data_IF_075122433587
#
_entry.id   IF_075122433587
#
_cell.length_a   1.000
_cell.length_b   1.000
_cell.length_c   1.000
_cell.angle_alpha   90.00
_cell.angle_beta   90.00
_cell.angle_gamma   90.00
#
_symmetry.space_group_name_H-M   'P 1'
#
loop_
_entity.id
_entity.type
_entity.pdbx_description
1 polymer ?
#
# COMPACT_ATOMS: atom_id res chain seq x y z
N UNK A 1 -31.12 20.70 22.38
CA UNK A 1 -29.50 19.99 21.33
C UNK A 1 -28.70 19.54 22.30
N UNK A 2 -28.99 18.41 22.03
CA UNK A 2 -28.42 17.07 22.52
C UNK A 2 -26.81 17.26 22.07
N UNK A 3 -25.84 17.30 22.97
CA UNK A 3 -24.90 16.78 22.88
C UNK A 3 -24.21 15.80 22.50
N UNK A 4 -24.42 15.03 21.09
CA UNK A 4 -23.93 13.32 21.03
C UNK A 4 -22.53 13.60 21.36
N UNK A 5 -22.88 13.50 22.70
CA UNK A 5 -20.99 13.21 23.79
C UNK A 5 -20.19 12.12 22.26
N UNK A 6 -19.12 12.65 21.51
CA UNK A 6 -18.85 11.84 20.80
C UNK A 6 -18.11 10.49 21.74
N UNK A 7 -18.37 9.10 21.18
CA UNK A 7 -18.30 7.97 21.99
C UNK A 7 -16.51 7.85 21.17
N UNK A 8 -15.69 7.86 22.22
CA UNK A 8 -14.18 7.48 21.77
C UNK A 8 -14.14 6.15 21.45
N UNK A 9 -13.37 5.49 20.77
CA UNK A 9 -13.03 4.31 20.69
C UNK A 9 -11.68 4.12 21.52
N UNK A 10 -12.49 2.99 22.51
CA UNK A 10 -11.51 3.08 23.90
C UNK A 10 -10.25 2.10 23.82
N UNK A 11 -10.36 1.03 23.04
CA UNK A 11 -9.16 -0.38 22.68
C UNK A 11 -9.12 -0.19 21.40
N UNK A 12 -7.90 -0.40 21.34
CA UNK A 12 -7.02 -0.23 19.85
C UNK A 12 -5.79 -1.14 19.62
N UNK A 13 -5.73 -2.35 18.92
CA UNK A 13 -4.40 -3.11 18.29
C UNK A 13 -3.98 -2.28 16.98
N UNK A 14 -2.81 -1.63 17.27
CA UNK A 14 -2.22 -0.91 15.96
C UNK A 14 -1.07 -2.03 15.87
N UNK A 15 -1.12 -2.42 14.17
CA UNK A 15 -0.74 -3.52 13.46
C UNK A 15 0.48 -3.43 12.31
N UNK A 16 1.36 -3.50 12.13
CA UNK A 16 2.44 -3.12 11.31
C UNK A 16 3.49 -5.05 10.97
N UNK A 17 3.23 -4.46 9.55
CA UNK A 17 3.67 -5.77 8.74
C UNK A 17 4.95 -4.98 8.44
N UNK A 18 6.07 -5.82 8.79
CA UNK A 18 7.57 -5.69 8.44
C UNK A 18 7.95 -6.20 7.33
N UNK A 19 8.88 -5.68 6.65
CA UNK A 19 9.83 -6.95 5.74
C UNK A 19 11.21 -5.98 5.07
N UNK A 20 12.15 -6.19 5.93
CA UNK A 20 13.84 -5.75 5.95
C UNK A 20 13.72 -4.26 5.65
N UNK A 21 12.53 -3.81 6.89
CA UNK A 21 12.80 -2.35 7.19
C UNK A 21 12.69 -1.50 8.43
N UNK A 22 13.87 -0.51 9.00
CA UNK A 22 13.96 0.02 10.14
C UNK A 22 12.26 0.35 10.47
N UNK A 23 11.47 -0.08 11.34
CA UNK A 23 10.49 0.69 11.64
C UNK A 23 10.24 1.27 13.48
N UNK A 24 11.74 0.83 14.15
CA UNK A 24 11.47 1.19 15.51
C UNK A 24 10.88 2.56 15.80
N UNK A 25 11.23 3.60 15.01
CA UNK A 25 10.93 5.33 15.08
C UNK A 25 9.32 5.65 15.10
N UNK A 26 9.15 4.63 13.78
CA UNK A 26 7.53 4.77 13.55
C UNK A 26 7.01 4.11 14.88
N UNK A 27 7.45 2.94 15.17
CA UNK A 27 6.59 2.31 16.27
C UNK A 27 6.67 3.22 18.08
N UNK A 28 8.09 3.74 18.28
CA UNK A 28 8.16 4.49 19.01
C UNK A 28 7.63 6.17 18.91
N UNK A 29 6.94 6.63 17.85
CA UNK A 29 6.14 7.74 17.54
C UNK A 29 4.98 7.36 18.19
N UNK A 30 4.27 5.77 17.52
CA UNK A 30 2.75 5.70 17.79
C UNK A 30 2.48 5.39 19.11
N UNK A 31 3.56 4.97 19.67
CA UNK A 31 3.66 4.28 21.14
C UNK A 31 3.52 5.58 22.12
N UNK A 32 4.09 6.56 21.93
CA UNK A 32 3.84 7.99 22.66
C UNK A 32 2.43 8.46 22.53
N UNK A 33 2.13 8.29 21.22
CA UNK A 33 1.22 8.82 21.59
C UNK A 33 -0.47 7.85 21.86
N UNK A 34 0.01 6.32 21.79
CA UNK A 34 -1.17 6.04 22.50
C UNK A 34 -1.15 6.19 24.03
N UNK A 35 0.00 6.25 25.11
CA UNK A 35 0.50 6.16 26.01
C UNK A 35 -0.18 7.66 26.66
N UNK A 36 -0.05 8.66 25.78
CA UNK A 36 -0.55 9.92 26.18
C UNK A 36 -2.07 10.12 25.89
N UNK A 37 -3.03 8.79 25.46
CA UNK A 37 -4.32 9.10 25.78
C UNK A 37 -4.99 8.61 26.48
N UNK A 38 -5.79 8.73 27.64
CA UNK A 38 -6.31 8.62 28.82
C UNK A 38 -7.40 7.72 28.43
N UNK A 39 -7.18 6.50 29.15
CA UNK A 39 -8.46 5.23 29.29
C UNK A 39 -7.96 4.47 28.05
N UNK A 40 -6.80 4.61 27.05
CA UNK A 40 -7.30 4.10 25.89
C UNK A 40 -6.53 2.46 26.24
N UNK A 41 -7.05 1.64 26.45
CA UNK A 41 -6.52 0.03 26.23
C UNK A 41 -5.86 0.02 24.73
N UNK A 42 -4.53 -0.15 24.89
CA UNK A 42 -4.17 -0.65 23.13
C UNK A 42 -2.87 -1.77 23.56
N UNK A 43 -2.73 -1.87 22.00
CA UNK A 43 -1.61 -3.07 22.25
C UNK A 43 -0.61 -2.64 20.30
N UNK A 44 0.65 -2.59 20.30
CA UNK A 44 1.29 -2.73 18.81
C UNK A 44 2.04 -4.10 18.98
N UNK A 45 1.01 -4.15 17.62
CA UNK A 45 1.81 -5.68 16.99
C UNK A 45 2.58 -5.45 16.27
N UNK A 46 3.89 -6.12 15.60
CA UNK A 46 5.22 -5.80 14.64
C UNK A 46 5.26 -7.08 14.42
N UNK A 47 4.83 -7.11 12.99
CA UNK A 47 5.39 -8.88 12.63
C UNK A 47 6.41 -8.55 11.36
N UNK A 48 7.63 -9.51 11.51
CA UNK A 48 8.66 -9.67 10.48
C UNK A 48 8.31 -10.44 9.79
N UNK A 49 7.91 -10.56 8.11
CA UNK A 49 7.30 -11.32 7.43
C UNK A 49 8.47 -11.42 6.25
N UNK A 50 9.23 -12.96 7.28
CA UNK A 50 10.50 -13.30 6.76
C UNK A 50 11.83 -12.58 5.97
N UNK A 51 11.64 -11.37 6.88
CA UNK A 51 13.26 -10.48 6.79
C UNK A 51 14.09 -11.36 7.44
N UNK A 52 15.30 -10.81 6.41
CA UNK A 52 16.51 -11.58 6.83
C UNK A 52 17.46 -10.38 6.40
N UNK A 53 17.51 -9.12 6.63
CA UNK A 53 18.29 -8.13 7.08
C UNK A 53 18.83 -8.08 8.57
N UNK A 54 19.55 -8.58 9.20
CA UNK A 54 20.50 -9.09 10.47
C UNK A 54 20.59 -7.66 11.18
N UNK A 55 20.78 -6.48 10.48
CA UNK A 55 20.60 -5.15 11.29
C UNK A 55 19.37 -4.66 11.11
N UNK A 56 18.47 -4.80 10.33
CA UNK A 56 17.45 -4.71 10.58
C UNK A 56 16.18 -4.74 11.79
N UNK A 57 16.75 -6.06 11.53
CA UNK A 57 15.81 -7.21 13.20
C UNK A 57 16.31 -6.69 14.10
N UNK A 58 17.90 -6.51 14.46
CA UNK A 58 18.51 -6.30 15.33
C UNK A 58 18.02 -4.53 15.60
N UNK A 59 17.71 -3.33 15.23
CA UNK A 59 17.17 -2.21 15.18
C UNK A 59 15.81 -2.35 16.26
N UNK A 60 14.95 -3.40 14.82
CA UNK A 60 13.78 -3.69 15.44
C UNK A 60 13.51 -4.48 16.53
N UNK A 61 14.25 -5.18 17.20
CA UNK A 61 13.96 -6.21 18.36
C UNK A 61 14.21 -5.16 19.29
N UNK A 62 14.42 -3.85 19.58
CA UNK A 62 14.51 -2.43 20.64
C UNK A 62 12.92 -2.16 20.68
N UNK A 63 11.84 -3.25 19.99
CA UNK A 63 10.45 -2.86 20.14
C UNK A 63 9.75 -3.01 21.34
N UNK A 64 10.73 -4.93 21.72
CA UNK A 64 9.75 -5.40 22.73
C UNK A 64 10.43 -4.93 24.22
N UNK A 65 11.21 -3.86 24.40
CA UNK A 65 11.41 -3.06 25.46
C UNK A 65 10.28 -2.33 25.71
N UNK A 66 9.48 -1.62 24.66
CA UNK A 66 8.31 -0.62 25.16
C UNK A 66 6.90 -1.52 25.73
N UNK A 67 6.25 -0.89 26.66
CA UNK A 67 5.28 -1.28 27.13
C UNK A 67 3.54 -1.63 26.02
N UNK A 68 3.47 -2.54 26.25
CA UNK A 68 1.74 -2.93 25.29
C UNK A 68 2.48 -2.91 24.17
N UNK A 69 3.82 -3.30 23.14
CA UNK A 69 4.32 -3.65 22.20
C UNK A 69 4.53 -5.20 21.75
N UNK A 70 4.33 -5.89 21.26
CA UNK A 70 4.80 -7.24 20.78
C UNK A 70 5.59 -7.72 19.25
N UNK A 71 6.79 -7.81 19.21
CA UNK A 71 7.50 -8.10 18.50
C UNK A 71 8.03 -9.27 17.92
N UNK A 72 7.45 -9.80 16.13
CA UNK A 72 7.22 -11.21 16.17
C UNK A 72 7.57 -11.39 14.89
N UNK A 73 8.97 -12.40 14.69
CA UNK A 73 9.74 -12.64 13.63
C UNK A 73 9.17 -14.01 12.94
N UNK A 74 8.87 -13.93 12.13
CA UNK A 74 8.53 -15.13 11.04
C UNK A 74 9.64 -15.81 10.36
N UNK A 75 9.43 -16.67 10.00
CA UNK A 75 10.65 -17.54 9.25
C UNK A 75 10.51 -17.27 8.05
N UNK A 76 9.33 -17.45 7.43
CA UNK A 76 9.08 -17.80 5.85
C UNK A 76 8.17 -15.93 5.94
N UNK A 77 8.73 -15.27 4.25
CA UNK A 77 7.59 -14.26 3.60
C UNK A 77 6.09 -15.18 3.12
N UNK A 78 5.23 -14.71 3.84
CA UNK A 78 3.50 -15.09 3.37
C UNK A 78 3.11 -14.17 2.51
N UNK A 79 3.99 -13.00 2.53
CA UNK A 79 3.27 -11.99 1.60
C UNK A 79 2.46 -10.73 2.18
N UNK A 80 2.23 -9.72 1.44
CA UNK A 80 1.19 -8.64 1.87
C UNK A 80 -0.21 -8.94 2.53
N UNK A 81 -0.69 -9.55 1.79
CA UNK A 81 -2.30 -10.08 2.15
C UNK A 81 -2.28 -10.86 3.82
N UNK A 82 -1.48 -11.76 3.48
CA UNK A 82 -1.61 -12.80 4.41
C UNK A 82 -1.07 -12.59 6.26
N UNK A 83 0.06 -11.96 5.95
CA UNK A 83 0.12 -11.23 7.07
C UNK A 83 -0.13 -10.15 7.73
N UNK A 84 -1.47 -9.36 6.72
CA UNK A 84 -2.09 -8.53 7.96
C UNK A 84 -3.41 -9.39 8.35
N UNK A 85 -3.59 -10.20 7.59
CA UNK A 85 -4.96 -11.06 8.05
C UNK A 85 -4.37 -11.87 9.49
N UNK A 86 -2.86 -12.45 9.23
CA UNK A 86 -2.25 -13.20 10.99
C UNK A 86 -2.00 -12.04 11.97
N UNK A 87 -1.68 -10.70 11.38
CA UNK A 87 -1.70 -9.24 12.43
C UNK A 87 -3.39 -9.25 13.13
N UNK A 88 -4.30 -9.72 12.23
CA UNK A 88 -6.15 -9.00 12.41
C UNK A 88 -6.44 -10.67 13.50
N UNK A 89 -5.66 -11.69 13.15
CA UNK A 89 -6.05 -13.04 14.26
C UNK A 89 -5.30 -12.78 15.31
N UNK A 90 -3.98 -12.25 15.50
CA UNK A 90 -3.05 -11.89 16.86
C UNK A 90 -4.05 -11.01 17.50
N UNK A 91 -4.11 -10.04 17.14
CA UNK A 91 -5.05 -8.66 17.73
C UNK A 91 -6.11 -9.28 19.14
N UNK A 92 -5.92 -8.45 20.08
CA UNK A 92 -7.06 -8.18 21.31
C UNK A 92 -7.93 -7.89 20.92
N UNK A 93 -8.21 -6.43 20.69
CA UNK A 93 -9.20 -5.57 20.57
C UNK A 93 -9.74 -5.31 19.47
N UNK A 94 -11.01 -4.41 19.35
CA UNK A 94 -12.16 -4.78 18.28
C UNK A 94 -11.88 -3.53 17.30
N UNK A 95 -10.85 -2.82 17.43
CA UNK A 95 -10.06 -1.76 16.88
C UNK A 95 -9.08 -1.96 15.86
N UNK A 96 -8.94 -2.32 14.88
CA UNK A 96 -7.43 -2.41 14.42
C UNK A 96 -6.84 -1.83 13.43
N UNK A 97 -5.56 -0.55 13.66
CA UNK A 97 -5.30 0.34 12.95
C UNK A 97 -4.26 -0.32 12.06
N UNK A 98 -4.09 -0.41 10.90
CA UNK A 98 -3.33 -1.11 10.57
C UNK A 98 -2.28 -0.35 9.76
N UNK A 99 -0.67 -0.19 9.85
CA UNK A 99 0.25 1.44 9.46
C UNK A 99 1.43 0.21 8.94
N UNK A 100 1.57 0.62 7.35
CA UNK A 100 3.06 -0.25 6.74
C UNK A 100 3.67 0.48 7.63
N UNK A 101 5.23 0.15 7.66
CA UNK A 101 6.05 -0.35 8.24
C UNK A 101 7.11 0.95 8.05
N UNK A 102 6.81 1.41 6.42
CA UNK A 102 7.71 2.90 5.73
C UNK A 102 7.09 4.00 5.92
N UNK A 103 5.99 4.08 6.53
CA UNK A 103 5.29 5.02 6.90
C UNK A 103 6.04 6.06 8.08
N UNK A 104 6.07 7.46 7.94
CA UNK A 104 6.11 8.53 9.00
C UNK A 104 5.01 8.84 9.74
N UNK A 105 4.86 8.97 11.26
CA UNK A 105 3.90 9.72 11.44
C UNK A 105 4.07 11.37 11.84
N UNK A 106 2.95 12.33 10.71
CA UNK A 106 3.14 13.45 10.52
C UNK A 106 2.38 14.27 11.62
N UNK A 107 1.48 14.30 12.40
CA UNK A 107 0.91 14.94 13.36
C UNK A 107 0.73 14.21 14.80
N UNK A 108 1.23 15.05 15.58
CA UNK A 108 0.71 14.30 17.53
C UNK A 108 -0.56 13.87 17.62
N UNK A 109 -1.72 14.57 16.61
CA UNK A 109 -3.21 13.73 16.86
C UNK A 109 -3.81 12.83 15.80
N UNK A 110 -2.72 11.97 15.41
CA UNK A 110 -3.07 11.23 14.16
C UNK A 110 -3.28 9.67 15.13
N UNK A 111 -3.28 9.17 16.12
CA UNK A 111 -4.22 7.98 16.95
C UNK A 111 -5.55 8.38 17.36
N UNK A 112 -5.36 9.85 17.98
CA UNK A 112 -6.47 10.54 18.63
C UNK A 112 -7.53 10.66 17.40
N UNK A 113 -7.29 10.88 16.28
CA UNK A 113 -7.90 11.57 14.58
C UNK A 113 -8.49 10.19 14.46
N UNK A 114 -8.37 9.05 14.59
CA UNK A 114 -9.04 7.84 14.46
C UNK A 114 -9.69 7.06 15.39
N UNK A 115 -9.84 7.35 16.61
CA UNK A 115 -10.50 7.02 18.17
C UNK A 115 -11.61 7.76 18.19
N UNK A 116 -11.64 9.07 17.61
CA UNK A 116 -12.66 9.88 17.68
C UNK A 116 -13.78 10.10 16.02
N UNK A 117 -13.43 9.16 14.86
CA UNK A 117 -13.94 9.05 14.02
C UNK A 117 -15.50 7.86 14.68
N UNK A 118 -16.09 8.04 13.90
CA UNK A 118 -18.11 7.27 14.52
C UNK A 118 -17.99 5.79 14.32
N UNK A 119 -18.46 5.26 15.55
CA UNK A 119 -18.77 3.97 15.71
C UNK A 119 -19.20 3.01 14.82
N UNK A 120 -19.96 3.81 13.76
CA UNK A 120 -20.56 3.46 12.60
C UNK A 120 -19.70 3.43 11.27
N UNK A 121 -18.03 4.23 11.59
CA UNK A 121 -17.14 4.01 10.86
C UNK A 121 -16.52 2.87 10.70
N UNK A 122 -17.16 1.71 10.41
CA UNK A 122 -16.46 0.57 10.39
C UNK A 122 -15.29 0.24 9.79
N UNK A 123 -14.83 1.15 8.91
CA UNK A 123 -14.02 1.02 7.93
C UNK A 123 -13.02 2.87 7.76
N UNK A 124 -11.59 2.82 8.06
CA UNK A 124 -11.65 4.50 7.77
C UNK A 124 -9.87 4.78 7.19
N UNK A 125 -9.90 5.29 6.06
CA UNK A 125 -8.74 5.45 5.56
C UNK A 125 -8.13 7.02 5.92
N UNK A 126 -6.87 7.09 6.43
CA UNK A 126 -6.49 8.10 6.50
C UNK A 126 -5.93 8.68 5.46
N UNK A 127 -5.08 8.50 4.66
CA UNK A 127 -4.64 8.73 3.77
C UNK A 127 -3.11 8.86 3.51
N UNK A 128 -2.44 9.30 2.70
CA UNK A 128 -0.61 9.50 2.35
C UNK A 128 -0.60 11.38 2.30
N UNK A 129 0.72 11.87 2.68
CA UNK A 129 1.55 12.60 2.56
C UNK A 129 2.49 12.74 1.81
N UNK A 130 2.53 13.51 0.66
CA UNK A 130 3.71 12.92 0.00
C UNK A 130 4.74 14.09 0.27
N UNK A 131 4.69 15.30 1.50
CA UNK A 131 5.99 15.63 1.46
C UNK A 131 6.56 16.66 0.94
N UNK A 132 7.28 17.44 1.49
CA UNK A 132 7.94 18.87 0.92
C UNK A 132 8.89 18.51 -0.37
N UNK A 133 8.87 19.47 -1.19
CA UNK A 133 9.77 18.78 -2.57
C UNK A 133 10.91 19.61 -1.77
N UNK A 134 11.69 18.38 -2.65
CA UNK A 134 13.63 18.50 -2.30
C UNK A 134 13.87 17.91 -3.59
N UNK A 135 15.05 18.81 -4.02
CA UNK A 135 15.49 18.09 -5.42
C UNK A 135 16.20 16.69 -5.37
N UNK A 136 16.58 16.29 -3.94
CA UNK A 136 16.85 14.82 -4.35
C UNK A 136 15.39 13.87 -4.72
N UNK A 137 14.38 14.37 -4.00
CA UNK A 137 13.15 13.70 -4.45
C UNK A 137 12.54 13.82 -5.54
N UNK A 138 12.48 15.06 -6.35
CA UNK A 138 12.32 15.45 -7.75
C UNK A 138 13.00 14.12 -8.65
N UNK A 139 13.82 13.49 -8.08
CA UNK A 139 15.00 12.46 -8.94
C UNK A 139 14.01 10.67 -8.96
N UNK A 140 13.35 11.20 -7.98
CA UNK A 140 12.73 9.63 -7.81
C UNK A 140 11.36 9.39 -8.46
N UNK A 141 11.16 8.39 -9.37
CA UNK A 141 10.00 8.25 -9.89
C UNK A 141 8.76 7.69 -9.01
N UNK A 142 9.11 7.14 -7.86
CA UNK A 142 7.77 7.37 -7.19
C UNK A 142 7.41 8.30 -6.84
N UNK A 143 8.47 9.07 -6.14
CA UNK A 143 7.45 10.56 -5.54
C UNK A 143 7.30 11.57 -7.00
N UNK A 144 7.72 11.60 -7.66
CA UNK A 144 6.98 11.98 -9.21
C UNK A 144 5.27 11.48 -9.33
N UNK A 145 5.76 10.31 -9.27
CA UNK A 145 3.98 9.35 -9.10
C UNK A 145 3.36 9.97 -8.32
N UNK A 146 3.49 9.35 -7.08
CA UNK A 146 2.78 9.79 -5.91
C UNK A 146 2.80 11.61 -5.76
N UNK A 147 3.21 12.98 -6.35
CA UNK A 147 2.72 13.80 -6.08
C UNK A 147 2.01 14.78 -7.41
N UNK A 148 2.17 13.33 -8.46
CA UNK A 148 0.80 13.90 -9.70
C UNK A 148 -0.64 13.98 -8.86
N UNK A 149 -0.27 12.48 -8.05
CA UNK A 149 -1.95 12.13 -7.77
C UNK A 149 -2.32 12.42 -6.51
N UNK A 150 -1.77 13.56 -5.63
CA UNK A 150 -1.43 14.18 -4.43
C UNK A 150 -3.36 14.76 -4.71
N UNK A 151 -3.25 16.09 -5.49
CA UNK A 151 -4.69 16.27 -5.54
C UNK A 151 -5.56 15.23 -5.73
N UNK A 152 -5.87 14.14 -6.42
CA UNK A 152 -6.47 12.80 -6.03
C UNK A 152 -6.88 12.48 -4.91
N UNK A 153 -5.90 12.49 -3.95
CA UNK A 153 -6.08 11.78 -2.61
C UNK A 153 -6.40 12.62 -1.60
N UNK A 154 -6.77 13.75 -1.87
CA UNK A 154 -7.64 14.55 -0.83
C UNK A 154 -8.71 13.58 -0.28
N UNK A 155 -9.45 14.02 0.84
CA UNK A 155 -10.79 12.75 1.26
C UNK A 155 -11.84 12.99 0.90
N UNK A 156 -11.95 14.43 0.21
CA UNK A 156 -13.45 14.44 -0.85
C UNK A 156 -13.50 14.10 -1.96
N UNK A 157 -12.00 13.80 -2.79
CA UNK A 157 -12.02 13.37 -3.69
C UNK A 157 -12.10 11.90 -3.85
N UNK A 158 -11.57 11.28 -2.76
CA UNK A 158 -11.17 9.85 -2.44
C UNK A 158 -12.81 9.22 -2.33
N UNK A 159 -13.65 9.89 -1.27
CA UNK A 159 -14.82 9.71 -1.14
C UNK A 159 -15.79 9.18 -2.50
N UNK A 160 -15.32 10.12 -3.68
CA UNK A 160 -16.25 10.04 -4.62
C UNK A 160 -16.05 8.69 -5.28
N UNK A 161 -15.24 8.15 -4.93
CA UNK A 161 -14.92 6.19 -5.13
C UNK A 161 -14.64 5.58 -4.39
N UNK A 162 -14.79 5.74 -3.14
CA UNK A 162 -14.13 5.14 -1.45
C UNK A 162 -14.01 4.17 -1.07
N UNK A 163 -13.81 2.81 -1.66
CA UNK A 163 -13.60 1.72 -1.91
C UNK A 163 -12.30 1.27 -2.55
N UNK A 164 -12.68 2.40 -4.09
CA UNK A 164 -11.70 2.22 -5.28
C UNK A 164 -10.11 3.21 -5.09
N UNK A 165 -10.49 4.13 -3.81
CA UNK A 165 -9.55 4.91 -3.49
C UNK A 165 -8.85 4.58 -2.02
N UNK A 166 -9.38 3.23 -1.79
CA UNK A 166 -8.35 2.75 -0.56
C UNK A 166 -7.33 2.26 -0.57
N UNK A 167 -6.21 2.77 0.37
CA UNK A 167 -4.89 1.87 0.25
C UNK A 167 -4.57 1.56 1.90
N UNK A 168 -3.81 0.49 1.65
CA UNK A 168 -3.28 -0.50 3.20
C UNK A 168 -2.96 0.36 3.70
N UNK A 169 -1.71 1.83 3.55
CA UNK A 169 -0.69 2.28 3.91
C UNK A 169 -0.55 2.93 5.86
N UNK A 170 -2.17 3.22 5.82
CA UNK A 170 -3.01 3.70 6.99
C UNK A 170 -4.36 2.87 7.46
N UNK A 171 -5.08 2.42 7.96
CA UNK A 171 -6.23 2.22 7.91
C UNK A 171 -6.82 1.94 9.15
N UNK A 172 -8.02 2.04 10.02
CA UNK A 172 -8.73 1.61 10.90
C UNK A 172 -9.82 0.55 10.42
N UNK A 173 -9.63 -0.42 10.80
CA UNK A 173 -10.89 -1.71 10.53
C UNK A 173 -11.88 -2.14 11.83
N UNK A 174 -12.55 -2.14 11.72
CA UNK A 174 -13.43 -3.08 13.09
C UNK A 174 -13.08 -4.84 12.41
N UNK A 175 -12.78 -5.45 13.60
CA UNK A 175 -12.04 -6.53 13.69
C UNK A 175 -12.75 -7.85 13.74
N UNK A 176 -13.84 -7.35 13.58
CA UNK A 176 -15.14 -8.45 13.65
C UNK A 176 -15.08 -8.58 12.03
N UNK A 177 -15.40 -7.49 11.22
CA UNK A 177 -15.42 -7.16 10.03
C UNK A 177 -13.82 -7.85 9.30
N UNK A 178 -12.89 -7.56 9.97
CA UNK A 178 -11.68 -7.59 9.11
C UNK A 178 -11.42 -9.22 8.96
N UNK A 179 -11.97 -10.28 10.19
CA UNK A 179 -11.98 -11.28 10.05
C UNK A 179 -13.08 -12.28 9.25
N UNK A 180 -14.06 -11.42 8.83
CA UNK A 180 -15.36 -11.71 8.17
C UNK A 180 -15.05 -11.70 6.26
N UNK A 181 -14.08 -10.96 6.40
CA UNK A 181 -13.37 -10.42 5.05
C UNK A 181 -12.05 -10.09 5.05
N UNK A 182 -11.51 -11.00 4.86
CA UNK A 182 -10.19 -10.97 4.55
C UNK A 182 -9.55 -10.85 3.37
N UNK A 183 -8.14 -10.36 3.91
CA UNK A 183 -7.27 -9.90 2.00
C UNK A 183 -7.10 -11.58 1.49
N UNK A 184 -7.43 -11.08 0.02
CA UNK A 184 -7.09 -12.35 -0.07
C UNK A 184 -5.47 -12.87 -0.32
N UNK A 185 -5.36 -14.40 0.56
CA UNK A 185 -3.90 -14.57 0.54
C UNK A 185 -3.40 -15.21 -0.67
N UNK A 186 -4.50 -15.22 -1.78
CA UNK A 186 -3.83 -15.92 -2.88
C UNK A 186 -3.12 -14.81 -3.91
N UNK A 187 -3.14 -13.53 -3.48
CA UNK A 187 -1.98 -12.94 -3.84
C UNK A 187 -0.83 -12.60 -2.79
N UNK A 188 0.33 -13.62 -3.51
CA UNK A 188 1.41 -13.32 -2.66
C UNK A 188 2.71 -12.49 -2.93
N UNK A 189 2.20 -11.97 -4.04
CA UNK A 189 3.14 -11.17 -4.84
C UNK A 189 2.61 -9.45 -4.88
N UNK A 190 3.33 -8.35 -5.17
CA UNK A 190 3.31 -6.76 -4.78
C UNK A 190 2.00 -6.69 -5.42
N UNK A 191 1.34 -5.79 -4.96
CA UNK A 191 0.20 -4.80 -5.77
C UNK A 191 -1.12 -5.82 -5.81
N UNK A 192 -2.02 -4.98 -5.67
CA UNK A 192 -3.55 -4.96 -5.83
C UNK A 192 -4.60 -5.96 -4.82
N UNK A 193 -3.57 -6.02 -3.46
CA UNK A 193 -3.95 -6.35 -2.28
C UNK A 193 -4.96 -5.20 -2.00
N UNK A 194 -4.70 -4.04 -1.67
CA UNK A 194 -5.39 -2.79 -1.73
C UNK A 194 -6.98 -2.64 -2.40
N UNK A 195 -6.60 -2.76 -3.80
CA UNK A 195 -8.14 -2.74 -4.56
C UNK A 195 -8.91 -3.91 -4.57
N UNK A 196 -8.37 -5.00 -3.96
CA UNK A 196 -9.30 -6.09 -3.87
C UNK A 196 -9.52 -6.21 -2.59
N UNK A 197 -9.40 -6.02 -1.72
CA UNK A 197 -9.91 -6.37 -0.42
C UNK A 197 -11.23 -4.53 -0.51
N UNK A 198 -10.91 -3.81 -1.37
CA UNK A 198 -11.55 -2.00 -1.14
C UNK A 198 -12.79 -3.08 -1.97
N UNK A 199 -13.27 -3.91 -3.08
CA UNK A 199 -13.82 -4.24 -3.55
C UNK A 199 -14.82 -5.49 -3.17
N UNK A 200 -13.73 -6.76 -2.08
CA UNK A 200 -14.86 -7.35 -1.11
C UNK A 200 -15.18 -6.51 0.15
N UNK A 201 -14.76 -5.77 0.63
CA UNK A 201 -15.81 -4.83 1.29
C UNK A 201 -16.96 -3.95 0.85
N UNK A 202 -16.79 -3.64 -0.85
CA UNK A 202 -17.86 -2.70 -1.29
C UNK A 202 -18.81 -4.39 -1.71
N UNK A 203 -18.44 -5.47 -2.03
CA UNK A 203 -19.41 -6.87 -1.87
C UNK A 203 -20.22 -7.03 -0.44
N UNK A 204 -19.52 -6.79 0.19
CA UNK A 204 -20.37 -6.64 1.53
C UNK A 204 -21.02 -5.77 2.45
N UNK A 205 -21.45 -4.67 0.95
CA UNK A 205 -22.27 -3.71 1.17
C UNK A 205 -21.25 -2.55 2.14
N UNK A 206 -20.16 -2.61 2.34
CA UNK A 206 -19.67 -2.29 3.48
C UNK A 206 -18.20 -0.66 2.79
N UNK A 207 -18.86 0.55 3.03
CA UNK A 207 -17.92 1.53 2.30
C UNK A 207 -16.43 2.20 3.11
N UNK A 208 -15.85 2.91 2.79
CA UNK A 208 -14.43 3.22 3.28
C UNK A 208 -15.09 4.73 3.99
N UNK A 209 -15.06 5.19 5.09
CA UNK A 209 -14.52 6.59 5.24
C UNK A 209 -13.25 7.37 5.40
N UNK A 210 -13.48 8.07 4.58
CA UNK A 210 -12.03 8.93 4.03
C UNK A 210 -12.09 10.15 5.06
N UNK A 211 -10.84 10.27 6.20
CA UNK A 211 -10.62 11.46 6.83
C UNK A 211 -8.95 12.16 6.49
N UNK A 212 -8.89 13.10 6.42
CA UNK A 212 -8.24 14.02 6.57
C UNK A 212 -6.82 13.53 7.64
N UNK A 213 -6.50 12.33 7.67
CA UNK A 213 -5.33 11.86 8.54
C UNK A 213 -4.25 10.98 8.03
N UNK A 214 -3.09 11.88 7.31
CA UNK A 214 -2.11 11.01 6.52
C UNK A 214 -1.20 11.27 7.32
N UNK A 215 -0.59 9.56 7.00
CA UNK A 215 1.26 9.57 7.10
C UNK A 215 1.80 9.98 5.80
N UNK A 216 2.95 10.41 6.51
CA UNK A 216 4.17 10.75 5.40
C UNK A 216 4.67 9.51 4.97
N UNK A 217 5.65 9.24 3.95
CA UNK A 217 6.60 8.52 3.58
C UNK A 217 7.96 8.79 3.75
N UNK A 218 8.39 7.90 4.84
CA UNK A 218 9.58 7.75 5.70
C UNK A 218 10.95 8.21 4.76
N UNK A 219 11.18 7.46 3.83
CA UNK A 219 12.20 8.05 2.35
C UNK A 219 11.23 7.27 1.22
N UNK A 220 11.72 8.11 -0.33
CA UNK A 220 11.45 7.47 -1.55
C UNK A 220 12.30 6.45 -1.71
N UNK A 221 11.71 5.32 -2.17
CA UNK A 221 12.77 4.07 -2.90
C UNK A 221 13.19 4.13 -3.85
N UNK A 222 14.68 4.05 -4.83
CA UNK A 222 15.72 4.06 -5.78
C UNK A 222 14.30 3.55 -7.09
N UNK A 223 14.21 4.29 -8.51
CA UNK A 223 14.08 3.92 -9.14
C UNK A 223 13.87 2.59 -9.71
N UNK A 224 14.79 1.87 -9.82
CA UNK A 224 15.34 0.39 -9.89
C UNK A 224 13.97 -0.14 -9.36
N UNK A 225 14.17 -0.19 -7.51
CA UNK A 225 13.69 -0.56 -6.54
C UNK A 225 11.86 -1.02 -7.01
N UNK A 226 11.63 0.60 -6.92
CA UNK A 226 10.16 1.03 -7.60
C UNK A 226 9.32 0.51 -9.19
N UNK A 227 10.24 0.10 -9.82
CA UNK A 227 10.30 -0.07 -11.30
C UNK A 227 10.51 -1.58 -11.57
N UNK A 228 10.86 -2.45 -9.94
CA UNK A 228 10.76 -4.02 -10.36
C UNK A 228 9.26 -4.18 -9.48
N UNK A 229 8.63 -3.31 -8.52
CA UNK A 229 7.82 -3.99 -7.71
C UNK A 229 6.62 -3.32 -8.51
N UNK A 230 6.66 -2.63 -9.70
CA UNK A 230 5.52 -2.02 -10.81
C UNK A 230 5.56 -3.40 -11.69
N UNK A 231 6.86 -4.08 -12.23
CA UNK A 231 6.76 -5.26 -12.94
C UNK A 231 5.77 -6.88 -11.97
N UNK A 232 6.69 -6.75 -10.52
CA UNK A 232 6.09 -7.51 -9.97
C UNK A 232 3.92 -7.52 -10.00
N UNK A 233 3.69 -6.27 -9.87
CA UNK A 233 2.36 -5.58 -9.67
C UNK A 233 1.63 -5.99 -10.73
N UNK A 234 2.53 -6.06 -11.91
CA UNK A 234 1.64 -6.05 -13.51
C UNK A 234 1.63 -7.48 -14.11
N UNK A 235 2.33 -8.70 -13.49
CA UNK A 235 2.18 -10.21 -12.94
C UNK A 235 1.52 -10.31 -11.95
N UNK A 236 0.73 -9.85 -10.64
CA UNK A 236 -0.08 -9.49 -9.97
C UNK A 236 -1.37 -9.26 -10.73
N UNK A 237 -1.62 -8.20 -11.64
CA UNK A 237 -2.87 -7.50 -12.47
C UNK A 237 -2.21 -8.46 -13.22
N UNK A 238 -2.20 -9.45 -14.22
CA UNK A 238 -2.67 -10.54 -15.36
C UNK A 238 -3.16 -12.00 -14.38
N UNK A 239 -2.41 -12.60 -12.96
CA UNK A 239 -2.87 -13.11 -12.67
C UNK A 239 -4.71 -13.30 -12.25
N UNK A 240 -4.89 -11.71 -11.50
CA UNK A 240 -6.35 -11.44 -11.37
C UNK A 240 -6.88 -10.49 -12.55
N UNK A 241 -6.65 -11.21 -13.59
CA UNK A 241 -7.21 -10.15 -14.72
C UNK A 241 -8.72 -9.96 -14.56
N UNK A 242 -9.39 -10.95 -14.23
CA UNK A 242 -11.12 -11.00 -14.27
C UNK A 242 -11.40 -10.08 -13.32
N UNK A 243 -10.92 -10.32 -12.25
CA UNK A 243 -11.04 -9.47 -10.91
C UNK A 243 -11.29 -7.96 -10.87
N UNK A 244 -10.03 -7.74 -11.83
CA UNK A 244 -9.72 -6.95 -11.73
C UNK A 244 -9.89 -5.84 -12.93
N UNK A 245 -10.57 -6.56 -14.08
CA UNK A 245 -10.88 -5.52 -15.19
C UNK A 245 -11.59 -4.27 -15.00
N UNK A 246 -12.77 -4.22 -14.21
CA UNK A 246 -13.60 -3.24 -13.97
C UNK A 246 -12.66 -1.77 -13.45
N UNK A 247 -11.15 -2.41 -12.57
CA UNK A 247 -10.30 -1.53 -11.78
C UNK A 247 -9.47 -1.05 -12.49
N UNK A 248 -8.64 -2.00 -13.15
CA UNK A 248 -7.37 -1.44 -13.64
C UNK A 248 -7.35 -0.46 -15.42
N UNK A 249 -6.89 0.96 -15.55
CA UNK A 249 -6.99 1.25 -16.89
C UNK A 249 -5.66 0.89 -17.95
N UNK A 250 -4.93 0.01 -17.32
CA UNK A 250 -4.27 -1.09 -18.15
C UNK A 250 -4.85 -1.96 -18.72
N UNK A 251 -5.87 -2.50 -18.34
CA UNK A 251 -6.71 -3.50 -19.12
C UNK A 251 -7.53 -3.13 -19.45
N UNK A 252 -7.85 -1.85 -19.49
CA UNK A 252 -9.48 -1.17 -20.43
C UNK A 252 -8.53 -0.68 -21.47
N UNK A 253 -7.16 -0.29 -21.23
CA UNK A 253 -6.13 0.01 -22.54
C UNK A 253 -6.19 -0.92 -23.42
N UNK A 254 -5.91 -2.19 -23.16
CA UNK A 254 -5.16 -3.49 -23.50
C UNK A 254 -6.40 -3.75 -24.87
N UNK A 255 -7.95 -3.84 -23.37
CA UNK A 255 -9.00 -4.20 -24.49
C UNK A 255 -9.14 -3.33 -25.60
N UNK A 256 -9.01 -2.42 -25.42
CA UNK A 256 -9.11 -1.29 -26.65
C UNK A 256 -8.37 -1.36 -28.31
N UNK A 257 -6.59 -1.48 -27.56
CA UNK A 257 -5.95 -1.93 -28.86
C UNK A 257 -6.27 -3.55 -29.35
N UNK A 258 -6.59 -4.81 -28.50
CA UNK A 258 -6.93 -5.49 -29.05
C UNK A 258 -8.26 -5.81 -29.71
N UNK A 259 -9.43 -4.82 -29.75
CA UNK A 259 -10.31 -4.19 -30.78
C UNK A 259 -10.03 -3.55 -31.88
N UNK A 260 -9.16 -3.03 -31.96
CA UNK A 260 -8.35 -2.04 -32.83
C UNK A 260 -7.26 -2.99 -33.74
N UNK A 261 -7.38 -4.28 -33.30
CA UNK A 261 -6.26 -4.93 -33.87
C UNK A 261 -4.42 -4.44 -33.82
N UNK A 262 -4.75 -3.21 -32.79
CA UNK A 262 -3.26 -2.60 -32.91
C UNK A 262 -1.98 -2.95 -31.71
N UNK A 263 -2.33 -4.59 -30.94
CA UNK A 263 -1.62 -4.98 -30.06
C UNK A 263 -0.23 -5.21 -30.55
N UNK A 264 0.01 -5.95 -31.81
CA UNK A 264 1.26 -6.19 -32.28
C UNK A 264 2.16 -4.69 -32.98
N UNK A 265 1.21 -3.70 -32.98
CA UNK A 265 2.25 -2.85 -33.45
C UNK A 265 2.66 -2.19 -32.41
N UNK A 266 1.51 -1.75 -31.52
CA UNK A 266 2.23 -1.26 -30.41
C UNK A 266 3.41 -1.95 -29.26
N UNK A 267 2.99 -3.38 -29.30
CA UNK A 267 4.22 -3.75 -28.64
C UNK A 267 5.26 -4.22 -29.61
N UNK A 268 5.52 -3.97 -30.68
CA UNK A 268 6.63 -3.75 -31.48
C UNK A 268 7.46 -2.51 -31.52
N UNK A 269 6.58 -1.39 -31.35
CA UNK A 269 7.33 -0.08 -31.27
C UNK A 269 7.59 -0.10 -29.49
N UNK A 270 7.33 -0.65 -28.41
CA UNK A 270 7.76 -0.64 -27.53
C UNK A 270 8.65 -0.84 -27.22
N UNK A 271 8.92 -2.58 -27.63
CA UNK A 271 10.56 -3.50 -27.47
C UNK A 271 11.66 -2.27 -28.73
N UNK A 272 10.98 -1.80 -29.64
CA UNK A 272 12.18 -0.95 -30.19
C UNK A 272 12.53 0.06 -29.65
N UNK A 273 11.75 0.68 -28.47
CA UNK A 273 12.18 1.73 -27.45
C UNK A 273 12.08 1.82 -26.25
N UNK A 274 12.26 0.45 -25.83
CA UNK A 274 12.50 -0.12 -24.76
C UNK A 274 13.55 0.78 -23.60
N UNK A 275 14.74 -0.24 -24.41
CA UNK A 275 16.21 0.69 -23.54
C UNK A 275 15.94 1.79 -23.79
N UNK A 276 15.46 3.33 -24.36
CA UNK A 276 15.41 4.50 -24.15
C UNK A 276 14.16 4.75 -23.24
N UNK A 277 13.63 3.84 -22.98
CA UNK A 277 12.17 4.28 -21.84
C UNK A 277 12.65 3.76 -20.50
N UNK A 278 13.04 2.82 -20.55
CA UNK A 278 14.32 2.34 -19.23
C UNK A 278 15.55 3.39 -18.68
N UNK A 279 16.47 3.67 -19.79
CA UNK A 279 16.77 4.67 -18.79
C UNK A 279 16.61 6.23 -19.25
N UNK A 280 15.27 6.20 -19.47
CA UNK A 280 15.00 7.61 -18.94
C UNK A 280 14.46 7.36 -17.40
N UNK A 281 13.81 5.91 -17.08
CA UNK A 281 13.41 5.75 -16.21
C UNK A 281 14.01 5.36 -14.95
N UNK A 282 15.12 5.29 -14.99
CA UNK A 282 16.37 5.29 -14.24
C UNK A 282 17.28 6.41 -13.97
N UNK A 283 16.97 6.99 -14.50
CA UNK A 283 17.55 8.18 -15.08
C UNK A 283 17.32 9.53 -13.48
N UNK A 284 17.89 10.78 -13.54
CA UNK A 284 17.89 11.46 -12.37
C UNK A 284 16.74 12.52 -13.13
N UNK A 285 15.75 12.42 -14.09
CA UNK A 285 14.16 13.37 -14.79
C UNK A 285 13.70 12.50 -15.19
N UNK A 286 13.43 11.25 -14.38
CA UNK A 286 12.27 10.25 -14.88
C UNK A 286 10.29 10.68 -15.34
N UNK A 287 10.56 10.65 -16.82
CA UNK A 287 9.13 10.70 -17.08
C UNK A 287 8.00 10.06 -16.70
N UNK A 288 6.99 10.54 -16.43
CA UNK A 288 5.39 9.85 -16.08
C UNK A 288 4.77 9.59 -17.58
N UNK A 289 4.93 10.12 -17.95
CA UNK A 289 4.86 9.49 -19.54
C UNK A 289 5.37 8.26 -19.75
N UNK A 290 7.02 8.38 -20.11
CA UNK A 290 6.90 7.32 -20.34
C UNK A 290 7.02 5.91 -19.55
N UNK A 291 6.76 6.08 -17.80
CA UNK A 291 6.78 5.39 -17.40
C UNK A 291 5.20 5.15 -17.59
N UNK A 292 3.82 5.32 -17.41
CA UNK A 292 2.96 4.75 -18.38
C UNK A 292 3.09 3.87 -19.46
N UNK A 293 3.99 4.42 -20.57
CA UNK A 293 3.85 3.13 -21.27
C UNK A 293 5.09 2.19 -21.30
N UNK A 294 5.85 2.19 -20.39
CA UNK A 294 6.78 1.35 -19.47
C UNK A 294 5.55 0.15 -18.87
N UNK A 295 4.88 0.73 -18.26
CA UNK A 295 3.56 -0.19 -17.95
C UNK A 295 2.58 -0.80 -18.81
N UNK A 296 2.05 -0.15 -19.68
CA UNK A 296 1.64 -0.79 -20.70
C UNK A 296 2.75 -2.17 -21.23
N UNK A 297 3.76 -1.70 -22.13
CA UNK A 297 4.54 -2.57 -23.00
C UNK A 297 5.28 -3.41 -22.15
N UNK A 298 5.15 -3.38 -20.60
CA UNK A 298 5.78 -4.66 -19.60
C UNK A 298 4.67 -5.64 -19.42
N UNK A 299 3.16 -4.93 -19.57
CA UNK A 299 1.96 -6.22 -19.34
C UNK A 299 1.74 -6.68 -20.69
N UNK A 300 1.79 -5.81 -22.06
CA UNK A 300 1.66 -6.47 -23.27
C UNK A 300 2.58 -8.06 -23.56
N UNK A 301 3.78 -7.95 -22.64
CA UNK A 301 5.39 -8.84 -22.88
C UNK A 301 4.79 -10.05 -21.63
N UNK A 302 3.88 -9.63 -20.48
CA UNK A 302 3.51 -10.56 -19.59
C UNK A 302 1.86 -11.30 -20.61
N UNK A 303 1.29 -10.95 -20.88
CA UNK A 303 0.14 -11.47 -21.40
C UNK A 303 0.45 -12.60 -22.69
N UNK A 304 1.82 -12.67 -22.96
CA UNK A 304 2.25 -13.48 -24.42
C UNK A 304 2.23 -12.77 -25.73
N UNK A 305 1.79 -11.60 -25.99
CA UNK A 305 1.02 -11.30 -27.24
C UNK A 305 2.32 -10.51 -28.14
N UNK A 306 3.73 -10.54 -27.24
CA UNK A 306 4.75 -9.78 -27.79
C UNK A 306 5.99 -10.83 -27.43
N UNK A 307 6.24 -12.18 -27.49
CA UNK A 307 7.36 -12.68 -27.71
C UNK A 307 8.72 -12.67 -28.88
N UNK A 308 9.74 -11.44 -28.13
CA UNK A 308 10.63 -11.64 -29.34
C UNK A 308 11.44 -12.96 -28.68
N UNK A 309 11.78 -13.72 -29.10
CA UNK A 309 12.59 -15.00 -29.31
C UNK A 309 13.20 -15.53 -28.18
N UNK A 310 12.94 -16.75 -27.29
CA UNK A 310 13.04 -17.14 -25.83
C UNK A 310 14.41 -17.16 -25.74
N UNK A 311 15.54 -16.46 -25.53
CA UNK A 311 17.03 -16.31 -25.48
C UNK A 311 17.09 -15.37 -24.51
N UNK A 312 16.36 -14.07 -23.70
CA UNK A 312 16.58 -13.26 -23.09
C UNK A 312 16.13 -13.49 -21.85
N UNK A 313 16.59 -14.00 -20.97
CA UNK A 313 16.65 -13.78 -19.58
C UNK A 313 16.36 -13.07 -18.93
N UNK A 314 15.17 -12.52 -18.05
CA UNK A 314 15.69 -11.74 -17.09
C UNK A 314 16.58 -10.43 -16.79
N UNK A 315 16.75 -9.36 -17.58
CA UNK A 315 17.37 -8.58 -17.46
C UNK A 315 16.23 -7.58 -16.62
N UNK A 316 16.04 -6.80 -15.70
CA UNK A 316 15.30 -5.80 -15.34
C UNK A 316 16.31 -5.05 -15.55
N UNK A 317 15.48 -3.41 -15.85
CA UNK A 317 15.74 -2.08 -16.61
C UNK A 317 17.44 -1.84 -16.03
#
# INVERSE_FOLDING_TARGET
MMLNSLVMKSQLSILVPVYNYPCLPLITALHQQAEAIDGLLYEIIVVEDGSNQLETLHVNSQIEALTHCRYIIRKDNIGRASIRNFLAQEALYDWLLFVDSDMKVLSSTFLINYLLTSLTDVVVYGGNSIGSDTAAAECQLKYRYEKRAERTHRPAQRALQSNRSFNTSNFLINRNLMLRVPFNSNIRTYGYEDVLFGKSLLEEGVGVTHIANPLGFDHYESNESFLAKIEESLHTLYAFHHELQAYSPIIKVVDRLTKMRLIFPVGLFYELFRPVVCRNLLGSCPSLTLFNIYKLGEYLRIIGQFEPNSNDKMHLC
#
